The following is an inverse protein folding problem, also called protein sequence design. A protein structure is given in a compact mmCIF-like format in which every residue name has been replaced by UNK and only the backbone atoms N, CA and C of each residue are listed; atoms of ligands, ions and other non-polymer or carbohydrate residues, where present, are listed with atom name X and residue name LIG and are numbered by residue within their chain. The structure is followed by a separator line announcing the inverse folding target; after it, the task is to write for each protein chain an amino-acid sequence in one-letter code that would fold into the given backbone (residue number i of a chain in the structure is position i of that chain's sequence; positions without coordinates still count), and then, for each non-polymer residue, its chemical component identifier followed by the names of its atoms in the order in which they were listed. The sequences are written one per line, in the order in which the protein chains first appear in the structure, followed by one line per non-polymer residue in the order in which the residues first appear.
data_IF_842185262171
#
_entry.id   IF_842185262171
#
_cell.length_a   1.000
_cell.length_b   1.000
_cell.length_c   1.000
_cell.angle_alpha   90.00
_cell.angle_beta   90.00
_cell.angle_gamma   90.00
#
_symmetry.space_group_name_H-M   'P 1'
#
loop_
_entity.id
_entity.type
_entity.pdbx_description
1 polymer ?
#
# COMPACT_ATOMS: atom_id res chain seq x y z
N UNK A 1 8.57 6.32 -58.26
CA UNK A 1 7.39 7.87 -57.85
C UNK A 1 6.67 7.11 -56.53
N UNK A 2 7.11 7.01 -55.64
CA UNK A 2 6.01 6.72 -54.71
C UNK A 2 5.45 8.04 -54.47
N UNK A 3 3.96 7.00 -54.58
CA UNK A 3 2.85 7.82 -54.69
C UNK A 3 2.76 8.79 -53.85
N UNK A 4 2.10 10.19 -53.57
CA UNK A 4 1.48 11.22 -52.05
C UNK A 4 0.20 9.82 -51.04
N UNK A 5 -0.17 9.40 -51.84
CA UNK A 5 -1.38 8.03 -51.20
C UNK A 5 -0.13 7.12 -50.06
N UNK A 6 0.84 6.72 -50.72
CA UNK A 6 1.68 5.56 -49.86
C UNK A 6 2.20 6.20 -49.31
N UNK A 7 2.58 6.93 -49.33
CA UNK A 7 3.32 7.67 -47.78
C UNK A 7 2.49 7.90 -46.92
N UNK A 8 1.40 8.63 -47.29
CA UNK A 8 0.00 8.90 -46.45
C UNK A 8 -0.03 7.46 -45.28
N UNK A 9 0.07 6.33 -46.47
CA UNK A 9 -0.80 5.64 -45.92
C UNK A 9 0.73 4.49 -44.93
N UNK A 10 1.67 4.68 -44.90
CA UNK A 10 2.86 4.71 -44.37
C UNK A 10 2.63 5.51 -42.85
N UNK A 11 2.70 6.67 -43.01
CA UNK A 11 2.74 7.64 -41.77
C UNK A 11 1.62 7.44 -40.92
N UNK A 12 0.30 6.92 -41.53
CA UNK A 12 -0.82 5.82 -40.55
C UNK A 12 -0.57 5.06 -40.10
N UNK A 13 -0.07 4.18 -40.53
CA UNK A 13 0.93 2.75 -40.31
C UNK A 13 1.68 3.26 -39.29
N UNK A 14 2.44 4.12 -39.29
CA UNK A 14 3.49 4.21 -38.00
C UNK A 14 3.26 4.98 -36.94
N UNK A 15 2.02 5.75 -37.28
CA UNK A 15 1.05 6.71 -36.27
C UNK A 15 0.42 5.80 -35.38
N UNK A 16 -0.57 4.70 -36.10
CA UNK A 16 -0.96 3.15 -35.65
C UNK A 16 -0.66 2.54 -34.59
N UNK A 17 1.10 2.38 -35.29
CA UNK A 17 1.76 1.42 -34.00
C UNK A 17 2.29 2.54 -33.36
N UNK A 18 2.65 3.86 -33.03
CA UNK A 18 2.87 4.08 -32.21
C UNK A 18 1.98 4.42 -31.31
N UNK A 19 0.66 4.74 -31.28
CA UNK A 19 -0.26 5.10 -30.45
C UNK A 19 -0.57 3.17 -29.75
N UNK A 20 -0.46 2.72 -30.23
CA UNK A 20 -1.15 1.36 -29.87
C UNK A 20 0.02 0.83 -29.07
N UNK A 21 1.39 0.68 -29.05
CA UNK A 21 2.66 1.05 -28.43
C UNK A 21 2.58 1.30 -27.20
N UNK A 22 2.48 2.42 -27.01
CA UNK A 22 1.88 3.78 -26.11
C UNK A 22 0.46 3.31 -25.15
N UNK A 23 -0.59 2.76 -25.88
CA UNK A 23 -1.72 1.86 -25.21
C UNK A 23 -1.28 1.04 -24.41
N UNK A 24 -0.68 0.33 -25.13
CA UNK A 24 -0.59 -1.44 -24.53
C UNK A 24 0.96 -1.05 -23.30
N UNK A 25 1.61 -0.05 -23.06
CA UNK A 25 3.19 0.15 -22.26
C UNK A 25 2.20 1.08 -21.24
N UNK A 26 1.60 2.27 -22.04
CA UNK A 26 0.47 2.90 -20.43
C UNK A 26 -0.37 1.93 -19.68
N UNK A 27 -0.04 1.61 -18.56
CA UNK A 27 -0.78 0.54 -17.50
C UNK A 27 -1.44 1.94 -17.05
N UNK A 28 -2.78 2.06 -17.30
CA UNK A 28 -3.73 3.16 -16.49
C UNK A 28 -3.80 2.77 -15.02
N UNK A 29 -3.19 2.61 -14.35
CA UNK A 29 -3.86 2.43 -12.75
C UNK A 29 -4.90 3.66 -12.34
N UNK A 30 -5.82 3.66 -13.11
CA UNK A 30 -6.98 3.66 -12.23
C UNK A 30 -6.67 3.58 -10.77
N UNK A 31 -6.97 5.21 -9.89
CA UNK A 31 -6.46 5.31 -8.99
C UNK A 31 -7.85 4.87 -7.67
N UNK A 32 -8.02 3.47 -8.32
CA UNK A 32 -9.62 3.23 -7.51
C UNK A 32 -9.30 2.97 -5.82
N UNK A 33 -8.65 4.10 -5.30
CA UNK A 33 -9.25 4.07 -4.25
C UNK A 33 -10.13 5.60 -3.90
N UNK A 34 -11.59 4.64 -3.46
CA UNK A 34 -12.52 5.34 -3.68
C UNK A 34 -11.93 6.39 -2.48
N UNK A 35 -12.37 7.87 -3.09
CA UNK A 35 -11.70 8.53 -1.51
C UNK A 35 -13.12 8.54 -0.68
N UNK A 36 -12.79 8.68 0.91
CA UNK A 36 -13.89 8.38 1.61
C UNK A 36 -14.65 9.20 0.77
N UNK A 37 -16.21 8.23 0.65
CA UNK A 37 -17.73 9.26 0.64
C UNK A 37 -18.36 9.51 1.61
N UNK A 38 -17.94 11.10 2.00
CA UNK A 38 -18.61 11.05 3.36
C UNK A 38 -20.23 11.87 2.62
N UNK A 39 -21.53 11.38 3.91
CA UNK A 39 -22.23 11.54 3.73
C UNK A 39 -22.75 13.28 3.14
N UNK A 40 -23.61 13.38 2.37
CA UNK A 40 -24.26 14.73 1.57
C UNK A 40 -24.24 15.92 2.88
N UNK A 41 -24.35 15.49 4.04
CA UNK A 41 -25.51 16.83 5.05
C UNK A 41 -23.94 17.04 5.57
N UNK A 42 -22.83 16.22 5.77
CA UNK A 42 -21.90 16.68 6.01
C UNK A 42 -21.11 17.44 5.37
N UNK A 43 -21.13 17.12 4.36
CA UNK A 43 -20.07 17.85 2.83
C UNK A 43 -21.29 19.24 2.85
N UNK A 44 -22.58 19.10 3.26
CA UNK A 44 -23.04 20.77 3.22
C UNK A 44 -23.05 21.68 4.28
N UNK A 45 -22.88 20.89 5.39
CA UNK A 45 -21.96 21.65 6.96
C UNK A 45 -20.71 22.64 6.47
N UNK A 46 -19.76 21.15 5.51
CA UNK A 46 -18.21 21.47 5.34
C UNK A 46 -18.35 23.26 4.33
N UNK A 47 -19.08 23.24 3.93
CA UNK A 47 -19.46 24.59 2.09
C UNK A 47 -19.97 25.52 2.68
N UNK A 48 -20.75 25.40 4.05
CA UNK A 48 -21.16 26.31 5.14
C UNK A 48 -19.78 26.57 5.90
N UNK A 49 -19.54 25.72 6.88
CA UNK A 49 -18.23 26.30 7.19
C UNK A 49 -17.03 27.31 6.77
N UNK A 50 -16.76 26.24 5.49
CA UNK A 50 -15.70 27.33 5.00
C UNK A 50 -16.12 28.83 4.30
N UNK A 51 -17.67 28.77 4.15
CA UNK A 51 -18.25 29.99 3.22
C UNK A 51 -17.84 30.89 4.77
N UNK A 52 -18.47 30.71 5.74
CA UNK A 52 -18.17 31.54 6.80
C UNK A 52 -17.01 31.59 7.15
N UNK A 53 -15.72 30.88 7.19
CA UNK A 53 -14.06 31.55 7.09
C UNK A 53 -14.17 32.67 6.49
N UNK A 54 -13.86 32.29 5.01
CA UNK A 54 -13.92 32.99 4.23
C UNK A 54 -14.64 34.21 4.32
N UNK A 55 -15.74 34.72 5.21
CA UNK A 55 -16.45 35.71 4.95
C UNK A 55 -15.79 36.53 6.15
N UNK A 56 -15.52 35.99 7.81
CA UNK A 56 -14.13 35.96 8.34
C UNK A 56 -13.00 36.37 8.27
N UNK A 57 -12.77 36.53 7.07
CA UNK A 57 -11.21 36.52 6.59
C UNK A 57 -11.59 38.43 6.03
N UNK A 58 -12.73 38.40 5.36
CA UNK A 58 -13.25 39.62 4.30
C UNK A 58 -13.48 40.76 5.29
N UNK A 59 -14.41 40.01 6.24
CA UNK A 59 -15.01 41.18 7.05
C UNK A 59 -15.05 41.51 8.53
N UNK A 60 -13.37 40.65 9.49
CA UNK A 60 -13.08 40.75 10.23
C UNK A 60 -14.23 40.76 11.57
N UNK A 61 -15.54 40.38 11.02
CA UNK A 61 -16.65 39.98 11.64
C UNK A 61 -16.48 38.94 12.63
N UNK A 62 -16.36 38.91 13.93
CA UNK A 62 -16.13 37.69 14.81
C UNK A 62 -17.19 36.99 15.26
N UNK A 63 -18.97 37.15 15.02
CA UNK A 63 -19.41 36.12 15.10
C UNK A 63 -19.33 35.14 14.10
N UNK A 64 -18.73 35.30 12.96
CA UNK A 64 -18.97 34.42 11.76
C UNK A 64 -17.57 33.48 11.98
N UNK A 65 -16.55 33.73 12.62
CA UNK A 65 -15.74 32.93 13.35
C UNK A 65 -16.15 32.02 14.16
N UNK A 66 -16.96 32.37 15.30
CA UNK A 66 -17.57 31.28 16.48
C UNK A 66 -18.36 30.30 15.79
N UNK A 67 -19.41 31.20 15.13
CA UNK A 67 -20.47 30.26 13.70
C UNK A 67 -19.04 29.28 13.14
N UNK A 68 -18.56 29.26 12.67
CA UNK A 68 -17.62 28.28 11.60
C UNK A 68 -16.91 27.64 12.90
N UNK A 69 -16.65 27.82 13.86
CA UNK A 69 -15.77 26.84 15.09
C UNK A 69 -17.37 25.89 15.32
N UNK A 70 -18.13 26.66 15.84
CA UNK A 70 -19.13 25.21 16.18
C UNK A 70 -19.59 24.44 15.04
N UNK A 71 -20.17 24.83 14.02
CA UNK A 71 -20.11 23.69 12.58
C UNK A 71 -18.91 23.03 12.61
N UNK A 72 -17.35 23.20 12.96
CA UNK A 72 -16.35 22.62 13.24
C UNK A 72 -16.55 21.71 14.16
N UNK A 73 -16.92 21.61 15.55
CA UNK A 73 -16.99 20.92 16.41
C UNK A 73 -18.31 20.07 15.67
N UNK A 74 -19.36 20.05 15.61
CA UNK A 74 -20.65 19.69 15.04
C UNK A 74 -20.01 18.32 13.62
N UNK A 75 -19.40 19.12 12.68
CA UNK A 75 -18.65 18.45 11.68
C UNK A 75 -17.69 17.36 12.37
N UNK A 76 -16.77 17.55 13.00
CA UNK A 76 -16.46 16.04 13.75
C UNK A 76 -17.08 15.36 14.55
N UNK A 77 -18.04 15.28 15.58
CA UNK A 77 -18.89 14.92 15.52
C UNK A 77 -19.71 13.68 14.57
N UNK A 78 -20.38 14.51 13.77
CA UNK A 78 -21.44 13.65 12.95
C UNK A 78 -19.71 12.67 11.56
N UNK A 79 -18.97 13.19 11.40
CA UNK A 79 -17.80 12.08 10.77
C UNK A 79 -17.87 11.00 12.01
N UNK A 80 -17.37 11.34 13.18
CA UNK A 80 -16.97 10.42 14.11
C UNK A 80 -18.45 9.35 14.32
N UNK A 81 -19.61 9.95 14.12
CA UNK A 81 -20.74 8.82 14.40
C UNK A 81 -20.75 8.27 12.86
N UNK A 82 -20.38 9.14 11.96
CA UNK A 82 -20.65 8.18 10.53
C UNK A 82 -19.41 6.95 10.51
N UNK A 83 -18.32 7.51 11.22
CA UNK A 83 -17.52 6.37 10.85
C UNK A 83 -17.57 5.08 11.65
N UNK A 84 -17.92 5.26 13.18
CA UNK A 84 -18.52 4.58 14.17
C UNK A 84 -19.53 3.18 13.71
N UNK A 85 -20.38 3.99 12.87
CA UNK A 85 -21.72 3.57 12.11
C UNK A 85 -21.10 2.22 11.12
N UNK A 86 -20.60 2.97 10.19
CA UNK A 86 -19.95 2.23 9.05
C UNK A 86 -18.98 0.87 9.54
N UNK A 87 -18.06 1.24 10.97
CA UNK A 87 -17.42 0.06 11.17
C UNK A 87 -18.41 -0.61 11.79
N UNK A 88 -19.64 -0.16 12.76
CA UNK A 88 -20.09 -1.65 13.44
C UNK A 88 -20.68 -2.23 12.11
N UNK A 89 -21.44 -1.69 11.10
CA UNK A 89 -21.98 -2.43 10.57
C UNK A 89 -20.91 -3.49 9.48
N UNK A 90 -19.71 -2.87 9.31
CA UNK A 90 -18.33 -3.56 8.96
C UNK A 90 -18.02 -4.58 10.00
N UNK A 91 -17.90 -4.66 11.11
CA UNK A 91 -17.89 -5.74 12.16
C UNK A 91 -19.26 -6.91 12.35
N UNK A 92 -20.45 -6.55 11.87
CA UNK A 92 -21.75 -7.16 11.86
C UNK A 92 -21.50 -8.23 10.45
N UNK A 93 -21.21 -7.60 9.29
CA UNK A 93 -21.35 -8.40 8.28
C UNK A 93 -20.18 -8.99 8.46
N UNK A 94 -18.95 -9.22 9.54
CA UNK A 94 -18.27 -10.83 9.75
C UNK A 94 -18.05 -11.86 9.48
N UNK A 95 -18.16 -12.65 8.75
CA UNK A 95 -18.31 -13.95 8.98
C UNK A 95 -17.17 -14.86 9.11
N UNK A 96 -16.78 -15.53 10.29
CA UNK A 96 -15.58 -16.50 10.93
C UNK A 96 -15.76 -17.43 10.17
N UNK A 97 -16.73 -18.15 9.40
CA UNK A 97 -16.33 -19.01 8.51
C UNK A 97 -15.32 -18.60 7.54
N UNK A 98 -15.38 -17.65 6.95
CA UNK A 98 -14.80 -17.28 5.71
C UNK A 98 -13.54 -16.55 6.14
N UNK A 99 -12.25 -16.27 5.42
CA UNK A 99 -11.04 -15.76 5.47
C UNK A 99 -11.43 -13.99 5.92
N UNK A 100 -12.36 -13.51 5.72
CA UNK A 100 -12.76 -12.13 6.33
C UNK A 100 -12.10 -11.74 7.34
N UNK A 101 -12.16 -12.34 8.68
CA UNK A 101 -11.77 -12.20 9.75
C UNK A 101 -9.95 -11.54 9.76
N UNK A 102 -9.74 -12.79 9.27
CA UNK A 102 -8.06 -12.57 9.23
C UNK A 102 -8.04 -11.59 8.24
N UNK A 103 -8.23 -11.58 7.12
CA UNK A 103 -7.87 -10.45 6.17
C UNK A 103 -7.96 -9.25 6.81
N UNK A 104 -9.12 -8.76 7.47
CA UNK A 104 -9.35 -7.27 8.15
C UNK A 104 -8.36 -7.15 9.23
N UNK A 105 -7.92 -8.14 10.09
CA UNK A 105 -7.04 -8.26 11.44
C UNK A 105 -5.48 -7.68 10.60
N UNK A 106 -5.59 -8.30 9.49
CA UNK A 106 -3.87 -8.45 8.87
C UNK A 106 -4.20 -6.78 8.22
N UNK A 107 -4.91 -6.21 7.91
CA UNK A 107 -4.57 -4.81 6.91
C UNK A 107 -5.17 -3.69 8.45
N UNK A 108 -5.79 -4.42 9.34
CA UNK A 108 -5.71 -3.43 10.81
C UNK A 108 -3.90 -3.36 11.29
N UNK A 109 -3.59 -4.82 11.53
CA UNK A 109 -2.09 -4.98 11.99
C UNK A 109 -0.94 -4.69 11.29
N UNK A 110 -1.36 -4.73 9.96
CA UNK A 110 -0.17 -4.08 8.98
C UNK A 110 0.41 -3.00 9.84
N UNK A 111 1.60 -2.92 10.26
CA UNK A 111 2.42 -1.48 10.88
C UNK A 111 2.90 -0.90 9.42
N UNK A 112 2.83 0.20 9.50
CA UNK A 112 3.57 0.95 8.12
C UNK A 112 5.19 1.19 8.84
N UNK A 113 5.65 0.07 7.84
CA UNK A 113 7.48 0.34 7.91
C UNK A 113 7.51 1.55 6.95
N UNK A 114 7.79 2.58 7.17
CA UNK A 114 8.28 3.83 6.88
C UNK A 114 9.55 3.14 6.30
N UNK A 115 10.21 3.23 4.56
CA UNK A 115 11.20 2.78 3.57
C UNK A 115 12.09 3.62 4.79
N UNK A 116 13.12 2.83 5.02
CA UNK A 116 14.67 3.80 5.73
C UNK A 116 15.04 4.59 4.46
N UNK A 117 15.88 5.92 4.24
CA UNK A 117 16.15 6.73 3.56
C UNK A 117 17.50 5.82 2.88
N UNK A 118 17.83 6.02 1.72
CA UNK A 118 19.19 5.63 0.85
C UNK A 118 20.43 6.23 1.57
N UNK A 119 21.30 5.60 2.03
CA UNK A 119 22.13 6.44 2.56
C UNK A 119 23.48 6.37 1.90
N UNK A 120 24.50 7.15 2.23
CA UNK A 120 25.67 7.40 1.69
C UNK A 120 26.79 7.18 2.37
N UNK A 121 27.91 7.06 1.95
CA UNK A 121 28.97 6.63 3.01
C UNK A 121 28.93 7.76 4.59
N UNK A 122 28.64 9.40 4.40
CA UNK A 122 28.11 10.38 5.07
C UNK A 122 27.05 10.67 6.01
N UNK A 123 25.87 9.45 5.05
CA UNK A 123 24.74 9.67 5.39
C UNK A 123 23.69 10.20 4.20
N UNK A 124 22.92 11.17 4.71
CA UNK A 124 21.73 11.20 3.65
C UNK A 124 21.90 12.29 2.45
N UNK A 125 22.19 12.68 1.43
CA UNK A 125 22.18 13.34 0.38
C UNK A 125 21.19 14.27 -0.25
N UNK A 126 21.40 15.35 -0.39
CA UNK A 126 20.11 16.49 -1.21
C UNK A 126 20.46 17.15 -2.15
N UNK A 127 21.54 16.70 -3.02
CA UNK A 127 21.92 17.20 -4.06
C UNK A 127 21.59 16.29 -4.68
N UNK A 128 21.40 16.34 -6.51
CA UNK A 128 21.22 15.03 -7.29
C UNK A 128 22.52 14.29 -7.59
N UNK A 129 23.07 15.31 -7.78
CA UNK A 129 24.65 14.02 -7.89
C UNK A 129 24.97 13.35 -6.75
N UNK A 130 24.90 13.89 -5.35
CA UNK A 130 24.90 13.20 -3.82
C UNK A 130 24.01 11.82 -3.93
N UNK A 131 22.59 12.19 -4.48
CA UNK A 131 21.79 11.02 -4.69
C UNK A 131 22.12 9.91 -5.66
N UNK A 132 22.37 10.32 -6.42
CA UNK A 132 23.12 9.29 -7.60
C UNK A 132 23.68 8.27 -6.91
N UNK A 133 25.12 9.05 -6.22
CA UNK A 133 25.93 8.40 -5.53
C UNK A 133 25.39 7.48 -4.64
N UNK A 134 24.52 7.84 -3.80
CA UNK A 134 24.04 7.17 -2.74
C UNK A 134 23.09 6.07 -3.65
N UNK A 135 22.87 5.74 -4.02
CA UNK A 135 21.91 4.74 -4.98
C UNK A 135 23.17 3.84 -5.50
N UNK A 136 24.15 4.53 -6.02
CA UNK A 136 25.52 3.83 -6.36
C UNK A 136 26.11 2.76 -5.30
N UNK A 137 26.40 3.24 -4.52
CA UNK A 137 27.24 2.71 -3.39
C UNK A 137 25.90 2.07 -2.82
N UNK A 138 24.56 2.22 -2.61
CA UNK A 138 23.61 1.21 -1.89
C UNK A 138 23.71 -0.09 -3.01
N UNK A 139 23.59 0.54 -4.26
CA UNK A 139 23.41 -0.81 -5.28
C UNK A 139 24.39 -2.28 -5.10
N UNK A 140 26.00 -1.32 -5.58
CA UNK A 140 26.98 -1.90 -5.06
C UNK A 140 27.57 -2.65 -3.87
N UNK A 141 26.98 -2.22 -3.01
CA UNK A 141 26.81 -3.02 -1.69
C UNK A 141 26.13 -4.27 -1.40
N UNK A 142 24.74 -3.50 -2.36
CA UNK A 142 24.05 -5.16 -2.87
C UNK A 142 24.36 -6.06 -3.19
N UNK A 143 25.12 -5.52 -4.13
CA UNK A 143 25.23 -6.96 -5.39
C UNK A 143 26.74 -7.57 -5.15
N UNK A 144 27.91 -7.37 -3.75
CA UNK A 144 28.72 -7.95 -2.97
C UNK A 144 28.54 -9.54 -2.90
N UNK A 145 29.81 -10.26 -2.82
CA UNK A 145 29.31 -11.61 -2.62
C UNK A 145 29.38 -11.74 -0.74
N UNK A 146 28.26 -12.34 -0.35
CA UNK A 146 28.25 -12.45 1.54
C UNK A 146 30.03 -12.85 1.49
N UNK A 147 30.30 -11.80 2.72
CA UNK A 147 31.77 -12.36 2.99
C UNK A 147 31.58 -13.47 4.05
N UNK A 148 30.57 -13.50 4.98
CA UNK A 148 30.29 -14.48 5.89
C UNK A 148 31.01 -15.86 4.97
N UNK A 149 31.74 -16.54 6.00
CA UNK A 149 31.73 -18.14 5.13
C UNK A 149 30.52 -18.81 5.95
N UNK A 150 29.75 -20.22 4.78
CA UNK A 150 28.59 -20.60 5.01
C UNK A 150 29.03 -20.90 6.75
N UNK A 151 28.11 -20.72 7.35
CA UNK A 151 28.24 -21.38 8.73
C UNK A 151 27.75 -22.91 8.98
N UNK A 152 29.06 -23.33 8.63
CA UNK A 152 28.87 -24.80 8.55
C UNK A 152 27.69 -25.65 9.59
N UNK A 153 28.59 -25.29 11.06
CA UNK A 153 27.70 -25.52 12.31
C UNK A 153 25.94 -25.08 12.15
N UNK A 154 25.61 -23.68 12.38
CA UNK A 154 24.08 -23.29 11.71
C UNK A 154 23.43 -24.33 10.23
N UNK A 155 24.27 -25.06 9.35
CA UNK A 155 23.65 -25.79 8.11
C UNK A 155 23.61 -26.88 9.10
N UNK A 156 24.79 -27.78 9.78
CA UNK A 156 24.47 -29.19 10.32
C UNK A 156 23.69 -28.86 11.26
N UNK A 157 23.05 -27.54 12.39
CA UNK A 157 22.13 -27.98 13.23
C UNK A 157 20.30 -27.70 11.95
N UNK A 158 20.51 -27.22 11.23
CA UNK A 158 19.72 -27.11 10.31
C UNK A 158 19.10 -28.50 10.00
N UNK A 159 19.96 -28.99 9.11
CA UNK A 159 19.91 -30.61 8.73
C UNK A 159 19.55 -31.34 9.54
N UNK A 160 20.17 -31.23 10.84
CA UNK A 160 20.05 -32.37 11.86
C UNK A 160 18.05 -32.03 12.66
N UNK A 161 17.69 -30.72 12.74
CA UNK A 161 16.77 -30.47 13.02
C UNK A 161 15.32 -31.35 11.86
N UNK A 162 15.72 -30.94 10.59
CA UNK A 162 14.85 -31.35 9.43
C UNK A 162 15.09 -32.78 9.66
N UNK A 163 16.29 -33.78 9.31
CA UNK A 163 16.32 -34.96 9.47
C UNK A 163 15.15 -35.65 10.66
N UNK A 164 15.50 -34.76 12.14
CA UNK A 164 14.89 -35.19 12.93
C UNK A 164 13.33 -35.08 13.33
N UNK A 165 13.27 -33.60 12.24
CA UNK A 165 11.41 -33.72 12.14
C UNK A 165 11.20 -34.72 11.47
N UNK A 166 11.93 -35.47 10.13
CA UNK A 166 10.97 -36.61 9.32
C UNK A 166 10.93 -37.92 9.65
N UNK A 167 12.10 -38.27 10.81
CA UNK A 167 12.52 -39.59 11.22
C UNK A 167 11.75 -39.79 12.60
N UNK A 168 10.88 -38.49 13.18
CA UNK A 168 9.89 -38.58 14.71
C UNK A 168 8.47 -38.68 13.71
N UNK A 169 8.47 -38.00 12.68
CA UNK A 169 7.19 -38.13 11.62
C UNK A 169 7.35 -39.62 10.78
N UNK A 170 7.74 -40.23 10.59
CA UNK A 170 7.67 -41.56 10.02
C UNK A 170 7.16 -42.76 11.54
N UNK A 171 8.52 -42.40 12.39
CA UNK A 171 8.03 -43.41 14.13
C UNK A 171 6.86 -42.81 14.47
N UNK A 172 6.01 -42.28 14.37
CA UNK A 172 4.48 -41.37 14.60
C UNK A 172 3.48 -42.53 14.48
N UNK A 173 3.87 -42.23 12.52
CA UNK A 173 3.05 -42.97 11.66
C UNK A 173 2.97 -44.61 11.33
N UNK A 174 4.26 -45.23 12.26
CA UNK A 174 4.09 -46.79 12.25
C UNK A 174 3.63 -47.06 13.47
N UNK A 175 3.96 -46.37 14.74
CA UNK A 175 2.77 -46.59 15.94
C UNK A 175 1.48 -46.36 15.82
N UNK A 176 0.49 -46.02 15.07
CA UNK A 176 -1.12 -45.58 14.36
C UNK A 176 -1.24 -46.49 14.15
N UNK A 177 -0.20 -47.23 13.18
CA UNK A 177 -0.30 -48.71 12.38
C UNK A 177 -0.79 -49.87 13.05
N UNK A 178 0.06 -49.65 14.63
CA UNK A 178 0.49 -51.18 15.43
C UNK A 178 -0.52 -51.20 16.08
N UNK A 179 -1.21 -50.04 16.50
CA UNK A 179 -2.53 -49.92 17.85
C UNK A 179 -3.78 -50.48 17.86
N UNK A 180 -3.94 -51.00 16.16
CA UNK A 180 -5.05 -51.07 15.29
C UNK A 180 -5.25 -52.28 15.36
N UNK A 181 -4.48 -53.34 15.91
CA UNK A 181 -4.74 -54.76 16.01
C UNK A 181 -4.70 -55.07 17.50
N UNK A 182 -6.23 -54.98 18.24
CA UNK A 182 -6.78 -55.77 18.99
C UNK A 182 -7.93 -56.46 18.52
#
# INVERSE_FOLDING_TARGET
MDSEAEIDEEIQKFTCCITSAINLSTRTKVIRRPFRQLYKEILSKIRIKNRLRKLYQITFFPPYKRKAYKLQKEIRKDIETYDNNRWKETIMDINPEDNTLYDMNRKLSKKFISTPPILDTDGIKYTPLGKDNAFKHSLENSFQENPEPYCNLHINEVNHSINSYFNNLTASSTTDLVSIKK
#
